data_IF_225656490432
#
_entry.id   IF_225656490432
#
_cell.length_a   1.000
_cell.length_b   1.000
_cell.length_c   1.000
_cell.angle_alpha   90.00
_cell.angle_beta   90.00
_cell.angle_gamma   90.00
#
_symmetry.space_group_name_H-M   'P 1'
#
loop_
_entity.id
_entity.type
_entity.pdbx_description
1 polymer ?
#
# COMPACT_ATOMS: atom_id res chain seq x y z
N UNK A 1 5.51 -20.43 4.28
CA UNK A 1 4.02 -20.43 4.10
C UNK A 1 3.25 -20.05 5.73
N UNK A 2 2.31 -18.95 5.40
CA UNK A 2 1.53 -19.05 6.82
C UNK A 2 0.34 -19.34 7.48
N UNK A 3 -0.07 -20.33 8.23
CA UNK A 3 -0.73 -21.42 8.18
C UNK A 3 -2.19 -20.43 8.40
N UNK A 4 -2.53 -19.46 8.55
CA UNK A 4 -3.68 -18.85 8.51
C UNK A 4 -3.44 -17.90 7.25
N UNK A 5 -3.01 -17.56 6.14
CA UNK A 5 -3.20 -16.77 4.88
C UNK A 5 -3.50 -17.77 3.86
N UNK A 6 -4.12 -17.60 2.98
CA UNK A 6 -4.93 -18.19 1.90
C UNK A 6 -3.81 -17.38 0.63
N UNK A 7 -4.05 -18.09 -0.27
CA UNK A 7 -3.39 -17.29 -1.55
C UNK A 7 -3.62 -15.68 -1.94
N UNK A 8 -5.12 -15.82 -1.86
CA UNK A 8 -5.11 -14.32 -1.99
C UNK A 8 -4.82 -13.48 -0.80
N UNK A 9 -4.44 -13.68 0.07
CA UNK A 9 -3.90 -13.08 1.22
C UNK A 9 -2.73 -12.84 0.61
N UNK A 10 -1.82 -13.76 0.57
CA UNK A 10 -0.47 -13.80 -0.05
C UNK A 10 -0.21 -12.51 -1.37
N UNK A 11 -1.11 -13.05 -2.74
CA UNK A 11 -0.88 -12.19 -3.65
C UNK A 11 -1.26 -10.34 -2.84
N UNK A 12 -1.99 -10.46 -2.29
CA UNK A 12 -2.58 -9.03 -1.47
C UNK A 12 -1.45 -8.53 -1.34
N UNK A 13 -1.16 -9.33 -0.42
CA UNK A 13 0.10 -9.09 0.47
C UNK A 13 1.91 -8.92 -0.31
N UNK A 14 2.07 -9.07 -1.40
CA UNK A 14 2.62 -8.88 -2.44
C UNK A 14 2.67 -8.39 -3.28
N UNK A 15 1.48 -7.47 -3.53
CA UNK A 15 0.94 -6.58 -4.32
C UNK A 15 1.32 -4.95 -3.50
N UNK A 16 0.66 -5.15 -2.42
CA UNK A 16 1.45 -3.88 -1.58
C UNK A 16 2.45 -3.66 -1.11
N UNK A 17 3.27 -4.98 -1.28
CA UNK A 17 4.97 -4.77 -0.62
C UNK A 17 5.64 -4.32 -1.99
N UNK A 18 4.95 -4.77 -3.14
CA UNK A 18 6.22 -4.02 -4.13
C UNK A 18 5.86 -2.88 -4.18
N UNK A 19 4.33 -1.89 -4.18
CA UNK A 19 4.05 -0.60 -4.42
C UNK A 19 4.67 -0.04 -3.31
N UNK A 20 4.68 -0.47 -1.87
CA UNK A 20 5.19 0.09 -0.81
C UNK A 20 7.05 0.44 -0.75
N UNK A 21 7.64 -0.49 -1.62
CA UNK A 21 8.82 -0.40 -2.05
C UNK A 21 8.95 0.69 -2.74
N UNK A 22 8.54 0.61 -4.10
CA UNK A 22 8.61 1.70 -5.02
C UNK A 22 8.13 2.94 -5.17
N UNK A 23 6.78 3.37 -4.66
CA UNK A 23 6.51 4.05 -4.68
C UNK A 23 6.25 5.01 -3.58
N UNK A 24 6.31 4.30 -2.22
CA UNK A 24 5.98 4.94 -0.94
C UNK A 24 7.44 5.38 -0.09
N UNK A 25 8.20 3.88 -0.21
CA UNK A 25 9.63 4.09 0.30
C UNK A 25 10.51 5.57 0.19
N UNK A 26 10.28 5.71 -0.98
CA UNK A 26 11.24 6.88 -1.43
C UNK A 26 10.54 7.83 -1.46
N UNK A 27 9.85 8.19 -1.05
CA UNK A 27 9.02 9.46 -0.55
C UNK A 27 8.76 9.57 1.05
N UNK A 28 8.99 8.95 1.84
CA UNK A 28 8.27 8.97 2.79
C UNK A 28 9.16 10.01 3.99
N UNK A 29 10.54 9.92 4.15
CA UNK A 29 11.36 10.99 4.47
C UNK A 29 11.53 12.51 3.85
N UNK A 30 11.35 12.82 3.36
CA UNK A 30 10.68 14.17 2.58
C UNK A 30 9.47 14.55 3.10
N UNK A 31 8.62 13.88 2.85
CA UNK A 31 6.86 13.83 3.21
C UNK A 31 7.18 14.33 4.51
N UNK A 32 7.44 13.42 5.32
CA UNK A 32 7.77 13.49 6.90
C UNK A 32 8.34 15.25 7.33
N UNK A 33 9.64 15.14 6.87
CA UNK A 33 10.45 16.46 6.85
C UNK A 33 9.23 17.44 7.05
N UNK A 34 8.90 17.37 5.54
CA UNK A 34 8.07 18.58 5.20
C UNK A 34 6.64 18.15 5.75
N UNK A 35 6.26 17.39 6.89
CA UNK A 35 4.79 17.23 7.61
C UNK A 35 3.64 17.50 5.74
N UNK A 36 4.24 16.90 5.22
CA UNK A 36 2.99 16.89 3.84
C UNK A 36 2.36 15.48 3.56
N UNK A 37 1.35 15.60 3.27
CA UNK A 37 0.55 14.29 3.36
C UNK A 37 0.61 13.67 1.72
N UNK A 38 0.58 12.52 1.56
CA UNK A 38 0.80 11.61 0.31
C UNK A 38 -0.05 11.54 -0.25
N UNK A 39 -0.98 12.93 -1.43
CA UNK A 39 -1.99 12.93 -1.94
C UNK A 39 -1.54 11.73 -3.40
N UNK A 40 -0.39 11.87 -3.72
CA UNK A 40 -0.44 10.78 -4.87
C UNK A 40 -0.41 9.49 -4.78
N UNK A 41 0.35 9.18 -3.17
CA UNK A 41 0.48 7.87 -2.84
C UNK A 41 -0.99 6.60 -2.40
N UNK A 42 -1.80 7.93 -1.70
CA UNK A 42 -3.11 7.72 -1.67
C UNK A 42 -3.93 7.54 -2.43
N UNK A 43 -3.82 8.67 -3.73
CA UNK A 43 -5.11 8.65 -4.99
C UNK A 43 -4.45 6.85 -5.74
N UNK A 44 -3.34 6.49 -5.95
CA UNK A 44 -2.86 5.30 -6.65
C UNK A 44 -3.19 4.11 -5.72
N UNK A 45 -3.53 4.25 -4.55
CA UNK A 45 -4.25 3.27 -3.82
C UNK A 45 -5.53 3.10 -3.80
N UNK A 46 -6.29 4.22 -3.82
CA UNK A 46 -7.49 4.14 -3.99
C UNK A 46 -8.20 3.76 -5.31
N UNK A 47 -7.05 3.77 -6.29
CA UNK A 47 -7.39 3.30 -7.67
C UNK A 47 -7.43 1.77 -7.92
N UNK A 48 -6.60 1.23 -6.83
CA UNK A 48 -6.26 -0.26 -6.46
C UNK A 48 -7.71 -0.98 -5.93
N UNK A 49 -8.33 0.24 -5.19
CA UNK A 49 -9.39 -0.51 -4.66
C UNK A 49 -8.85 -0.92 -2.90
N UNK A 50 -7.36 -0.38 -2.64
CA UNK A 50 -7.30 -0.69 -1.35
C UNK A 50 -7.84 -0.56 0.02
N UNK A 51 -8.37 0.65 -0.06
CA UNK A 51 -9.56 1.78 1.22
C UNK A 51 -10.60 0.85 1.37
N UNK A 52 -11.03 0.07 0.05
CA UNK A 52 -12.36 -0.31 0.13
C UNK A 52 -11.97 -2.26 0.34
N UNK A 53 -11.34 -2.64 1.02
CA UNK A 53 -10.93 -4.23 1.09
C UNK A 53 -11.95 -4.79 2.10
N UNK A 54 -12.76 -4.21 3.29
CA UNK A 54 -13.38 -5.31 4.01
C UNK A 54 -14.78 -4.89 3.90
N UNK A 55 -15.21 -4.24 2.70
CA UNK A 55 -16.14 -3.76 2.19
C UNK A 55 -16.89 -4.06 1.13
N UNK A 56 -17.99 -4.87 1.09
CA UNK A 56 -18.40 -5.96 -0.15
C UNK A 56 -18.66 -4.50 -1.41
#
# INVERSE_FOLDING_TARGET
MHPFLTRQHEELRESVRAFATDHVAPVARALDEEARFPWDNVKAMAERGWFGVPIP
#
